data_IF_703684152198
#
_entry.id   IF_703684152198
#
_cell.length_a   1.000
_cell.length_b   1.000
_cell.length_c   1.000
_cell.angle_alpha   90.00
_cell.angle_beta   90.00
_cell.angle_gamma   90.00
#
_symmetry.space_group_name_H-M   'P 1'
#
loop_
_entity.id
_entity.type
_entity.pdbx_description
1 polymer ?
#
# COMPACT_ATOMS: atom_id res chain seq x y z
N UNK A 1 46.02 -39.80 24.05
CA UNK A 1 45.30 -38.82 24.32
C UNK A 1 45.48 -37.73 24.04
N UNK A 2 46.45 -37.04 23.31
CA UNK A 2 46.46 -35.79 22.59
C UNK A 2 45.82 -35.45 21.30
N UNK A 3 45.23 -36.42 20.68
CA UNK A 3 45.05 -36.38 19.27
C UNK A 3 43.50 -36.16 18.67
N UNK A 4 42.62 -36.85 20.26
CA UNK A 4 41.60 -36.72 20.21
C UNK A 4 40.73 -35.49 20.44
N UNK A 5 41.61 -34.29 20.91
CA UNK A 5 41.10 -32.87 21.71
C UNK A 5 41.46 -31.99 20.30
N UNK A 6 41.77 -32.35 19.37
CA UNK A 6 41.70 -31.51 18.03
C UNK A 6 41.11 -31.93 17.17
N UNK A 7 40.42 -32.89 16.92
CA UNK A 7 39.25 -33.29 16.20
C UNK A 7 38.21 -32.92 16.50
N UNK A 8 37.76 -33.09 17.84
CA UNK A 8 36.93 -32.25 18.55
C UNK A 8 36.30 -30.53 18.10
N UNK A 9 38.00 -29.96 18.60
CA UNK A 9 37.92 -28.55 17.97
C UNK A 9 37.60 -28.01 16.56
N UNK A 10 38.35 -28.95 15.81
CA UNK A 10 38.14 -29.11 14.29
C UNK A 10 36.67 -29.27 14.20
N UNK A 11 35.60 -29.99 14.80
CA UNK A 11 34.50 -29.85 14.10
C UNK A 11 33.53 -28.78 15.00
N UNK A 12 34.01 -28.95 16.18
CA UNK A 12 32.98 -27.23 16.46
C UNK A 12 33.49 -26.46 15.64
N UNK A 13 34.75 -25.94 15.34
CA UNK A 13 35.10 -24.60 14.46
C UNK A 13 34.44 -25.01 12.83
N UNK A 14 34.12 -25.87 12.79
CA UNK A 14 33.24 -25.85 11.21
C UNK A 14 31.83 -25.96 11.59
N UNK A 15 31.11 -26.46 13.09
CA UNK A 15 29.71 -25.96 13.25
C UNK A 15 29.40 -24.57 13.59
N UNK A 16 30.41 -24.00 14.38
CA UNK A 16 30.53 -22.19 14.62
C UNK A 16 30.63 -21.26 13.02
N UNK A 17 31.56 -21.84 11.87
CA UNK A 17 31.79 -20.70 10.98
C UNK A 17 30.39 -21.41 9.86
N UNK A 18 29.45 -22.36 10.17
CA UNK A 18 28.20 -22.42 9.27
C UNK A 18 27.22 -21.96 9.90
N UNK A 19 26.75 -21.80 10.95
CA UNK A 19 25.87 -20.78 11.78
C UNK A 19 25.84 -19.09 11.46
N UNK A 20 26.83 -18.60 11.07
CA UNK A 20 27.70 -17.16 10.62
C UNK A 20 27.08 -17.28 9.44
N UNK A 21 26.77 -17.98 8.20
CA UNK A 21 25.86 -17.13 7.36
C UNK A 21 24.54 -16.61 7.66
N UNK A 22 25.14 -15.56 8.05
CA UNK A 22 23.53 -14.26 7.57
C UNK A 22 23.64 -14.22 6.25
N UNK A 23 22.32 -14.83 5.91
CA UNK A 23 21.48 -15.24 4.80
C UNK A 23 20.96 -13.60 4.89
N UNK A 24 21.97 -12.41 4.22
CA UNK A 24 21.62 -11.38 3.87
C UNK A 24 19.95 -11.51 3.11
N UNK A 25 18.93 -11.42 4.42
CA UNK A 25 17.37 -11.42 3.49
C UNK A 25 17.55 -9.91 2.48
N UNK A 26 17.40 -10.01 1.23
CA UNK A 26 17.49 -8.96 0.37
C UNK A 26 16.02 -8.56 0.65
N UNK A 27 15.37 -7.51 0.84
CA UNK A 27 14.13 -7.41 1.03
C UNK A 27 13.58 -7.27 -0.59
N UNK A 28 12.41 -7.75 -0.86
CA UNK A 28 11.77 -8.38 -1.89
C UNK A 28 12.11 -6.58 -3.23
N UNK A 29 12.17 -6.92 -4.28
CA UNK A 29 11.96 -5.53 -5.14
C UNK A 29 10.95 -5.63 -5.72
N UNK A 30 10.17 -6.17 -5.30
CA UNK A 30 8.35 -6.44 -5.70
C UNK A 30 7.01 -5.89 -4.65
N UNK A 31 5.77 -5.55 -5.36
CA UNK A 31 5.15 -5.32 -4.22
C UNK A 31 4.89 -5.91 -2.77
N UNK A 32 4.42 -5.60 -2.09
CA UNK A 32 4.38 -6.72 -0.87
C UNK A 32 3.42 -6.13 0.10
N UNK A 33 2.55 -6.95 0.43
CA UNK A 33 1.15 -6.67 1.63
C UNK A 33 2.02 -6.65 2.64
N UNK A 34 1.67 -5.79 3.43
CA UNK A 34 1.92 -5.56 5.28
C UNK A 34 0.57 -6.08 5.93
N UNK A 35 1.41 -6.63 6.83
CA UNK A 35 0.13 -6.98 8.06
C UNK A 35 0.51 -5.96 9.40
N UNK A 36 1.46 -4.49 9.04
CA UNK A 36 1.59 -3.75 9.72
C UNK A 36 1.06 -2.34 9.31
N UNK A 37 0.24 -1.15 10.09
CA UNK A 37 0.24 0.14 9.51
C UNK A 37 1.58 0.72 9.46
N UNK A 38 1.78 0.78 8.46
CA UNK A 38 3.25 1.76 7.86
C UNK A 38 2.85 3.13 7.82
N UNK A 39 1.49 3.08 7.02
CA UNK A 39 1.25 4.42 6.34
C UNK A 39 0.35 5.14 6.76
N UNK A 40 -0.91 4.92 7.45
CA UNK A 40 -1.76 5.50 8.19
C UNK A 40 -1.64 5.71 9.69
N UNK A 41 -1.63 7.10 10.08
CA UNK A 41 -2.02 7.38 11.42
C UNK A 41 -3.14 6.41 12.38
N UNK A 42 -2.67 6.14 13.49
CA UNK A 42 -3.07 4.55 14.35
C UNK A 42 -4.74 5.28 14.53
N UNK A 43 -4.94 6.67 14.76
CA UNK A 43 -5.73 7.22 14.94
C UNK A 43 -7.00 6.94 13.85
N UNK A 44 -6.86 6.85 12.37
CA UNK A 44 -7.48 6.56 11.42
C UNK A 44 -7.51 5.18 11.32
N UNK A 45 -7.04 4.45 11.98
CA UNK A 45 -7.13 2.78 11.46
C UNK A 45 -8.17 2.45 12.53
N UNK A 46 -8.91 3.16 13.42
CA UNK A 46 -9.88 3.06 14.68
C UNK A 46 -11.12 3.20 13.73
N UNK A 47 -11.17 3.77 12.89
CA UNK A 47 -12.90 4.20 12.31
C UNK A 47 -12.80 2.83 11.09
N UNK A 48 -11.85 1.72 10.61
CA UNK A 48 -12.07 0.49 9.56
C UNK A 48 -12.82 -0.02 10.41
N UNK A 49 -13.98 -1.33 9.53
CA UNK A 49 -14.47 -2.24 10.22
C UNK A 49 -13.96 -3.71 9.40
N UNK A 50 -13.50 -4.51 10.07
CA UNK A 50 -13.36 -6.28 9.65
C UNK A 50 -14.38 -6.28 8.68
N UNK A 51 -14.13 -6.78 8.20
CA UNK A 51 -15.10 -6.97 6.69
C UNK A 51 -14.89 -8.49 5.86
N UNK A 52 -15.27 -10.07 5.73
CA UNK A 52 -15.51 -10.62 4.88
C UNK A 52 -15.29 -10.31 3.57
N UNK A 53 -14.33 -10.86 2.93
CA UNK A 53 -14.00 -10.66 1.28
C UNK A 53 -13.42 -11.50 0.70
N UNK A 54 -13.43 -11.85 -0.96
CA UNK A 54 -12.79 -12.62 -1.33
C UNK A 54 -11.63 -12.00 -1.86
N UNK A 55 -10.35 -12.67 -2.30
CA UNK A 55 -9.49 -12.32 -3.49
C UNK A 55 -9.93 -11.99 -4.60
N UNK A 56 -10.98 -12.20 -5.08
CA UNK A 56 -11.86 -11.41 -6.58
C UNK A 56 -12.48 -10.16 -6.23
N UNK A 57 -12.92 -9.92 -5.31
CA UNK A 57 -13.73 -9.30 -4.68
C UNK A 57 -12.23 -7.52 -4.75
N UNK A 58 -11.34 -8.04 -3.71
CA UNK A 58 -10.36 -7.04 -4.04
C UNK A 58 -9.26 -6.85 -5.60
N UNK A 59 -9.38 -8.07 -5.69
CA UNK A 59 -8.77 -7.80 -6.96
C UNK A 59 -9.58 -6.98 -8.12
N UNK A 60 -11.46 -7.15 -8.38
CA UNK A 60 -12.09 -5.80 -9.33
C UNK A 60 -11.81 -4.57 -8.85
N UNK A 61 -11.96 -4.61 -6.90
CA UNK A 61 -11.45 -3.27 -6.64
C UNK A 61 -10.11 -2.63 -7.14
N UNK A 62 -9.28 -3.34 -7.04
CA UNK A 62 -8.08 -2.66 -7.51
C UNK A 62 -8.25 -2.59 -9.08
N UNK A 63 -8.34 -3.40 -9.83
CA UNK A 63 -8.79 -3.43 -11.12
C UNK A 63 -9.87 -2.03 -11.65
N UNK A 64 -10.55 -1.48 -10.91
CA UNK A 64 -11.41 -0.21 -11.30
C UNK A 64 -10.87 0.90 -10.61
N UNK A 65 -9.67 0.73 -9.90
CA UNK A 65 -8.60 2.19 -9.44
C UNK A 65 -7.47 2.06 -10.77
N UNK A 66 -7.53 0.91 -11.45
CA UNK A 66 -6.14 0.86 -11.96
C UNK A 66 -4.93 0.56 -11.52
N UNK A 67 -5.29 -0.49 -10.32
CA UNK A 67 -3.52 -0.04 -9.68
C UNK A 67 -3.11 -1.85 -9.84
N UNK A 68 -4.22 -2.45 -9.92
CA UNK A 68 -4.41 -3.83 -10.08
C UNK A 68 -2.98 -4.04 -11.26
N UNK A 69 -3.53 -3.42 -12.28
CA UNK A 69 -2.50 -3.79 -13.17
C UNK A 69 -1.05 -3.49 -12.68
N UNK A 70 -0.82 -2.03 -12.39
CA UNK A 70 0.48 -1.08 -11.98
C UNK A 70 1.35 -2.58 -11.01
N UNK A 71 0.60 -2.88 -9.79
CA UNK A 71 1.28 -4.29 -9.58
C UNK A 71 1.48 -5.37 -9.87
N UNK A 72 0.82 -5.72 -10.59
CA UNK A 72 0.89 -6.72 -11.55
C UNK A 72 2.43 -6.99 -12.39
N UNK A 73 2.48 -5.76 -13.14
CA UNK A 73 3.43 -5.29 -13.84
C UNK A 73 4.23 -5.00 -13.14
N UNK A 74 4.20 -5.07 -11.90
CA UNK A 74 5.81 -4.44 -10.74
C UNK A 74 5.76 -6.02 -9.68
N UNK A 75 5.09 -6.90 -10.98
CA UNK A 75 5.68 -8.31 -10.01
C UNK A 75 5.22 -8.84 -8.83
N UNK A 76 4.07 -8.16 -8.42
CA UNK A 76 3.39 -8.57 -7.23
C UNK A 76 2.73 -10.31 -7.19
N UNK A 77 2.79 -11.25 -6.41
CA UNK A 77 2.75 -12.35 -6.38
C UNK A 77 1.08 -12.02 -6.13
N UNK A 78 0.15 -13.56 -6.25
CA UNK A 78 -1.24 -13.54 -6.31
C UNK A 78 -1.39 -13.86 -4.73
N UNK A 79 -0.23 -14.41 -4.13
CA UNK A 79 -0.20 -14.47 -2.61
C UNK A 79 -0.68 -13.28 -2.08
N UNK A 80 0.02 -12.30 -2.23
CA UNK A 80 -0.36 -10.93 -1.76
C UNK A 80 -1.67 -10.62 -1.36
N UNK A 81 -2.80 -10.84 -2.55
CA UNK A 81 -3.84 -10.23 -2.91
C UNK A 81 -4.43 -11.53 -1.55
N UNK A 82 -4.12 -12.55 -0.99
CA UNK A 82 -4.67 -12.98 -0.06
C UNK A 82 -4.30 -12.22 1.60
N UNK A 83 -2.60 -12.19 1.50
CA UNK A 83 -2.79 -11.15 2.81
C UNK A 83 -3.29 -9.98 2.76
N UNK A 84 -3.43 -9.43 1.95
CA UNK A 84 -4.59 -8.48 1.74
C UNK A 84 -5.92 -8.16 2.23
N UNK A 85 -6.54 -9.95 1.72
CA UNK A 85 -7.78 -9.93 2.07
C UNK A 85 -8.24 -10.57 3.93
N UNK A 86 -6.82 -11.01 4.04
CA UNK A 86 -6.67 -11.42 5.67
C UNK A 86 -6.56 -10.26 6.32
N UNK A 87 -5.95 -9.10 6.41
CA UNK A 87 -5.52 -8.27 6.67
C UNK A 87 -7.38 -7.18 7.19
N UNK A 88 -7.85 -7.00 5.48
CA UNK A 88 -9.21 -6.35 5.54
C UNK A 88 -10.34 -7.32 6.47
N UNK A 89 -10.08 -8.59 6.68
CA UNK A 89 -10.84 -9.24 7.27
C UNK A 89 -10.91 -9.61 8.66
N UNK A 90 -9.66 -9.62 9.06
CA UNK A 90 -9.39 -9.18 10.36
C UNK A 90 -9.43 -7.74 11.16
N UNK A 91 -9.05 -6.45 10.41
CA UNK A 91 -8.96 -5.78 11.09
C UNK A 91 -9.76 -3.93 10.12
N UNK A 92 -10.53 -4.39 9.17
CA UNK A 92 -10.84 -3.72 8.40
C UNK A 92 -9.79 -2.82 7.28
N UNK A 93 -8.47 -3.81 7.54
CA UNK A 93 -7.43 -2.61 6.98
C UNK A 93 -6.63 -3.69 6.22
N UNK A 94 -5.75 -3.47 4.96
CA UNK A 94 -5.03 -3.68 4.72
C UNK A 94 -3.86 -3.01 3.87
N UNK A 95 -2.65 -2.98 3.54
CA UNK A 95 -1.88 -2.03 2.86
C UNK A 95 -0.81 -3.01 2.22
N UNK A 96 -0.21 -2.51 0.83
CA UNK A 96 0.95 -2.80 -0.05
C UNK A 96 1.67 -1.58 0.29
N UNK A 97 3.23 -2.41 0.18
CA UNK A 97 4.24 -1.46 0.26
C UNK A 97 4.95 -1.92 -1.69
N UNK A 98 4.99 -0.69 -1.82
CA UNK A 98 5.88 -1.13 -3.58
C UNK A 98 6.98 0.30 -3.71
N UNK A 99 7.41 0.54 -2.74
CA UNK A 99 8.84 1.78 -2.77
C UNK A 99 9.99 1.25 -3.19
N UNK A 100 10.10 -0.16 -3.20
CA UNK A 100 11.25 -1.30 -3.25
C UNK A 100 10.83 -1.49 -5.17
N UNK A 101 10.13 -1.68 -5.41
CA UNK A 101 9.71 -2.15 -7.11
C UNK A 101 9.44 -1.09 -7.79
N UNK A 102 9.78 -1.00 -8.90
CA UNK A 102 9.81 -0.74 -10.35
C UNK A 102 8.62 0.16 -10.73
N UNK A 103 7.86 0.80 -10.05
CA UNK A 103 6.97 1.26 -10.46
C UNK A 103 6.26 2.56 -10.16
N UNK A 104 5.56 3.83 -10.38
CA UNK A 104 4.73 4.56 -10.59
C UNK A 104 4.49 4.73 -8.84
N UNK A 105 3.64 3.49 -8.08
CA UNK A 105 2.98 3.24 -7.05
C UNK A 105 3.92 3.53 -5.91
N UNK A 106 4.22 3.86 -5.17
CA UNK A 106 4.97 3.74 -3.87
C UNK A 106 4.03 2.74 -2.83
N UNK A 107 3.03 3.26 -2.67
CA UNK A 107 2.16 2.20 -1.78
C UNK A 107 0.59 2.54 -2.14
N UNK A 108 -0.15 1.39 -1.60
CA UNK A 108 -1.55 1.37 -1.45
C UNK A 108 -2.30 0.75 -0.20
N UNK A 109 -3.33 1.06 -0.37
CA UNK A 109 -4.39 0.84 0.85
C UNK A 109 -5.81 0.43 0.29
N UNK A 110 -6.09 -0.39 1.26
CA UNK A 110 -7.33 -0.87 1.07
C UNK A 110 -8.00 -1.01 2.38
N UNK A 111 -9.36 -0.16 2.48
CA UNK A 111 -10.21 -0.45 3.74
C UNK A 111 -11.40 -0.58 3.70
N UNK A 112 -11.87 -0.93 4.62
CA UNK A 112 -13.39 -0.75 4.92
C UNK A 112 -13.82 0.05 5.83
N UNK A 113 -14.73 1.26 5.50
CA UNK A 113 -15.36 2.26 6.44
C UNK A 113 -16.31 1.47 7.20
N UNK A 114 -17.47 1.03 6.33
CA UNK A 114 -18.53 0.51 7.03
C UNK A 114 -18.95 -0.75 5.89
N UNK A 115 -19.56 -1.49 6.61
CA UNK A 115 -20.43 -2.71 5.50
C UNK A 115 -20.53 -2.05 4.11
N UNK A 116 -21.23 -1.11 3.69
CA UNK A 116 -21.23 -0.60 2.43
C UNK A 116 -20.57 0.71 2.02
N UNK A 117 -19.48 0.66 2.47
CA UNK A 117 -18.13 1.40 1.49
C UNK A 117 -17.10 0.94 1.50
N UNK A 118 -16.01 0.93 0.65
CA UNK A 118 -14.63 0.54 0.42
C UNK A 118 -14.04 2.17 0.29
N UNK A 119 -12.95 2.40 0.52
CA UNK A 119 -11.15 2.80 0.87
C UNK A 119 -10.36 2.99 -0.19
N UNK A 120 -9.78 2.96 -1.12
CA UNK A 120 -8.77 2.62 -1.49
C UNK A 120 -7.80 3.99 -1.48
N UNK A 121 -6.61 3.90 -1.27
CA UNK A 121 -5.88 5.10 -1.24
C UNK A 121 -4.57 4.82 -1.86
N UNK A 122 -3.70 5.29 -2.94
CA UNK A 122 -2.91 5.09 -3.73
C UNK A 122 -1.60 6.27 -3.72
N UNK A 123 -0.37 5.80 -2.94
CA UNK A 123 0.81 7.66 -3.09
C UNK A 123 1.78 6.92 -4.59
N UNK A 124 2.01 7.71 -4.95
CA UNK A 124 2.39 8.06 -6.22
C UNK A 124 3.94 8.87 -6.21
N UNK A 125 4.95 8.69 -6.68
CA UNK A 125 6.08 9.22 -7.41
C UNK A 125 5.86 10.68 -7.44
N UNK A 126 5.41 10.22 -9.01
CA UNK A 126 4.50 10.89 -9.66
C UNK A 126 3.38 11.32 -10.03
N UNK A 127 3.02 12.30 -10.53
CA UNK A 127 1.20 12.46 -11.00
C UNK A 127 0.96 10.81 -11.41
N UNK A 128 -0.03 10.35 -11.23
CA UNK A 128 -0.66 9.42 -11.26
C UNK A 128 -1.18 9.06 -12.89
N UNK A 129 -0.52 7.58 -13.29
CA UNK A 129 -1.05 7.33 -14.64
C UNK A 129 -2.16 7.55 -14.83
N UNK A 130 -2.61 7.57 -15.71
CA UNK A 130 -4.18 7.52 -16.44
C UNK A 130 -4.96 6.47 -16.68
N UNK A 131 -4.68 5.55 -16.34
CA UNK A 131 -5.52 4.27 -15.64
C UNK A 131 -6.07 4.22 -14.33
N UNK A 132 -5.08 5.16 -13.24
CA UNK A 132 -5.16 5.24 -12.17
C UNK A 132 -5.94 6.54 -11.97
N UNK A 133 -6.65 7.47 -13.05
CA UNK A 133 -6.95 8.49 -13.55
C UNK A 133 -8.79 8.13 -13.71
N UNK A 134 -9.05 6.88 -14.23
CA UNK A 134 -10.27 7.02 -14.22
C UNK A 134 -11.57 7.81 -13.77
N UNK A 135 -12.30 8.60 -14.42
CA UNK A 135 -13.28 9.31 -13.76
C UNK A 135 -12.88 11.26 -14.02
N UNK A 136 -11.16 11.01 -14.03
CA UNK A 136 -10.80 12.62 -13.62
C UNK A 136 -11.22 13.12 -14.59
N UNK A 137 -12.34 13.48 -15.31
CA UNK A 137 -12.78 14.93 -16.08
C UNK A 137 -11.98 15.61 -16.54
N UNK A 138 -11.22 15.58 -17.82
CA UNK A 138 -10.02 16.79 -18.24
C UNK A 138 -10.34 18.39 -17.92
N UNK A 139 -11.80 18.25 -17.76
CA UNK A 139 -12.80 19.70 -18.13
C UNK A 139 -12.90 20.57 -16.65
N UNK A 140 -12.80 19.88 -15.04
CA UNK A 140 -13.17 20.59 -14.07
C UNK A 140 -11.53 21.30 -13.84
N UNK A 141 -11.19 22.37 -13.27
CA UNK A 141 -10.49 22.93 -12.82
C UNK A 141 -9.97 22.95 -11.62
N UNK A 142 -9.09 22.10 -10.49
CA UNK A 142 -9.02 21.77 -9.30
C UNK A 142 -8.43 23.00 -8.62
N UNK A 143 -8.96 23.49 -7.95
CA UNK A 143 -7.71 24.78 -7.31
C UNK A 143 -7.76 24.32 -5.43
N UNK A 144 -6.63 23.58 -4.90
CA UNK A 144 -6.43 22.88 -3.94
C UNK A 144 -4.99 22.35 -4.26
N UNK A 145 -3.97 23.50 -2.66
CA UNK A 145 -2.72 22.56 -2.62
C UNK A 145 -2.85 21.81 -1.83
N UNK A 146 -2.26 20.53 -1.46
CA UNK A 146 -2.47 19.99 0.12
C UNK A 146 -0.58 19.99 0.56
N UNK A 147 -0.33 20.89 1.49
CA UNK A 147 0.63 20.95 2.06
C UNK A 147 0.37 19.76 3.51
N UNK A 148 1.56 18.83 3.32
CA UNK A 148 1.45 17.82 4.93
C UNK A 148 1.36 18.73 5.59
N UNK A 149 0.13 18.81 6.34
CA UNK A 149 -0.11 19.65 7.61
C UNK A 149 0.84 18.93 8.23
N UNK A 150 1.04 19.62 9.47
CA UNK A 150 2.03 18.67 10.45
C UNK A 150 0.96 18.90 11.76
N UNK A 151 -0.18 19.61 11.32
CA UNK A 151 -1.62 19.28 12.38
C UNK A 151 -2.34 18.20 12.06
N UNK A 152 -1.64 16.94 12.22
CA UNK A 152 -2.51 15.69 12.27
C UNK A 152 -4.11 15.40 12.02
N UNK A 153 -4.65 16.89 12.85
CA UNK A 153 -5.97 16.58 12.87
C UNK A 153 -6.78 17.55 11.67
N UNK A 154 -6.03 18.38 10.77
CA UNK A 154 -6.68 18.83 9.55
C UNK A 154 -6.25 18.18 8.52
N UNK A 155 -7.41 17.43 8.07
CA UNK A 155 -6.86 16.42 6.53
C UNK A 155 -6.49 17.50 5.73
N UNK A 156 -5.53 17.68 4.30
CA UNK A 156 -5.30 18.42 3.40
C UNK A 156 -7.00 18.42 2.62
N UNK A 157 -6.96 19.93 1.75
CA UNK A 157 -7.85 19.79 1.09
C UNK A 157 -7.14 19.45 -0.22
N UNK A 158 -8.29 18.45 -1.23
CA UNK A 158 -7.78 17.96 -2.15
C UNK A 158 -7.23 19.10 -3.08
N UNK A 159 -6.04 18.26 -3.85
CA UNK A 159 -6.23 19.30 -5.21
C UNK A 159 -7.75 19.14 -6.46
N UNK A 160 -8.10 18.40 -6.51
CA UNK A 160 -9.13 17.64 -7.48
C UNK A 160 -10.12 16.73 -6.47
N UNK A 161 -11.37 16.89 -6.69
CA UNK A 161 -12.22 15.94 -6.40
C UNK A 161 -13.83 15.54 -7.29
N UNK A 162 -13.97 14.28 -7.58
CA UNK A 162 -15.46 14.79 -8.34
C UNK A 162 -16.07 13.46 -7.53
N UNK A 163 -17.33 13.75 -7.86
CA UNK A 163 -18.69 11.75 -6.89
C UNK A 163 -19.18 11.86 -9.07
N UNK A 164 -18.65 10.20 -9.26
CA UNK A 164 -19.75 9.92 -10.18
C UNK A 164 -20.16 8.73 -9.79
N UNK A 165 -21.21 8.10 -10.06
CA UNK A 165 -21.79 6.62 -10.09
C UNK A 165 -21.48 6.41 -8.93
N UNK A 166 -21.95 7.07 -7.42
CA UNK A 166 -21.85 7.12 -6.15
C UNK A 166 -19.70 7.04 -5.83
N UNK A 167 -19.28 6.58 -6.25
CA UNK A 167 -17.68 6.97 -6.40
C UNK A 167 -17.01 8.01 -6.15
N UNK A 168 -17.01 8.62 -5.19
CA UNK A 168 -16.00 9.74 -4.72
C UNK A 168 -14.05 9.36 -4.91
N UNK A 169 -13.97 10.32 -5.85
CA UNK A 169 -12.37 10.69 -6.00
C UNK A 169 -11.57 11.66 -5.81
N UNK A 170 -10.78 11.19 -5.42
CA UNK A 170 -9.99 12.91 -4.57
C UNK A 170 -8.42 12.62 -4.94
N UNK A 171 -7.59 13.51 -5.61
CA UNK A 171 -6.39 13.70 -6.17
C UNK A 171 -5.71 14.56 -5.12
N UNK A 172 -4.80 14.58 -4.66
CA UNK A 172 -3.45 15.31 -3.71
C UNK A 172 -2.39 15.44 -4.00
N UNK A 173 -1.87 16.25 -4.34
CA UNK A 173 -0.37 16.99 -4.03
C UNK A 173 0.31 17.37 -3.11
N UNK A 174 1.19 16.22 -2.22
CA UNK A 174 1.60 16.71 -1.08
C UNK A 174 3.05 17.35 -1.46
N UNK A 175 3.10 18.24 -0.68
CA UNK A 175 4.95 19.54 -0.67
C UNK A 175 5.40 18.96 0.44
N UNK A 176 6.60 18.81 0.10
CA UNK A 176 8.47 18.72 0.99
C UNK A 176 7.93 20.57 1.56
N UNK A 177 8.90 20.25 2.49
CA UNK A 177 9.57 21.33 3.09
C UNK A 177 9.97 22.27 2.26
N UNK A 178 10.38 22.21 1.11
CA UNK A 178 10.88 22.99 0.46
C UNK A 178 9.94 23.19 -0.58
N UNK A 179 9.00 22.95 -0.76
CA UNK A 179 7.35 23.20 -1.29
C UNK A 179 7.75 23.05 -2.97
N UNK A 180 8.43 21.78 -2.97
CA UNK A 180 8.29 20.89 -4.12
C UNK A 180 7.76 19.42 -3.61
N UNK A 181 7.38 19.06 -5.42
CA UNK A 181 6.00 18.07 -4.93
C UNK A 181 6.93 16.80 -4.10
N UNK A 182 6.76 16.17 -3.09
CA UNK A 182 7.07 15.10 -2.19
C UNK A 182 6.57 13.58 -2.74
N UNK A 183 5.08 14.09 -3.29
CA UNK A 183 4.03 12.67 -3.87
C UNK A 183 2.82 12.84 -4.37
N UNK A 184 2.09 12.33 -4.82
CA UNK A 184 0.86 12.61 -5.46
C UNK A 184 0.28 11.76 -4.35
N UNK A 185 -1.61 11.66 -4.05
CA UNK A 185 -2.02 10.61 -3.49
C UNK A 185 -3.13 10.80 -3.81
N UNK A 186 -3.80 9.74 -4.82
CA UNK A 186 -5.38 9.34 -4.98
C UNK A 186 -5.73 8.45 -3.59
N UNK A 187 -7.30 9.17 -3.63
CA UNK A 187 -8.60 8.30 -2.89
C UNK A 187 -9.66 7.93 -3.70
N UNK A 188 -10.02 6.35 -3.66
CA UNK A 188 -11.18 6.69 -3.65
C UNK A 188 -12.22 6.18 -2.74
N UNK A 189 -13.46 6.79 -2.88
CA UNK A 189 -14.20 6.36 -2.08
C UNK A 189 -15.87 5.37 -2.88
N UNK A 190 -15.79 4.07 -2.70
CA UNK A 190 -16.58 3.63 -3.38
C UNK A 190 -17.55 2.35 -2.63
N UNK A 191 -18.65 2.58 -3.07
CA UNK A 191 -19.93 1.51 -2.60
C UNK A 191 -19.72 0.29 -2.46
N UNK A 192 -20.37 -0.65 -2.41
CA UNK A 192 -20.04 -1.75 -1.90
C UNK A 192 -21.15 -2.31 -3.00
N UNK A 193 -20.57 -2.44 -4.26
CA UNK A 193 -21.16 -3.29 -5.64
C UNK A 193 -21.83 -4.79 -4.71
N UNK A 194 -22.38 -5.06 -3.95
CA UNK A 194 -23.09 -5.95 -3.59
C UNK A 194 -23.77 -6.76 -5.49
N UNK A 195 -23.22 -7.87 -5.56
CA UNK A 195 -23.90 -8.07 -6.99
C UNK A 195 -24.84 -9.69 -6.18
#
# INVERSE_FOLDING_TARGET
MRTWSLLWAGVLALLLSSGCRTITVQPPERPVANLFPTLMPMSSLQSFQPRPTTGEQIAALLAQTGCLELLQEAGMLDTELSVLVRGIERRGYAEIDARRARTSLLWLIVASLDQETWKIAAGFTDYPPSQCRAGLSAQGEPAGTARLSTNLNQPPAPFWSSTQDGVRTELFRLLADDDKTDRWQMHWQMPNQAK
#
